data_IF_419296727091
#
_entry.id   IF_419296727091
#
_cell.length_a   1.000
_cell.length_b   1.000
_cell.length_c   1.000
_cell.angle_alpha   90.00
_cell.angle_beta   90.00
_cell.angle_gamma   90.00
#
_symmetry.space_group_name_H-M   'P 1'
#
loop_
_entity.id
_entity.type
_entity.pdbx_description
1 polymer ?
#
# COMPACT_ATOMS: atom_id res chain seq x y z
N UNK A 1 19.55 10.67 -61.38
CA UNK A 1 18.40 10.17 -61.78
C UNK A 1 18.34 9.24 -62.37
N UNK A 2 17.28 8.28 -61.47
CA UNK A 2 16.75 6.74 -62.24
C UNK A 2 17.82 5.62 -61.41
N UNK A 3 17.17 5.14 -60.70
CA UNK A 3 17.11 3.70 -60.39
C UNK A 3 15.62 3.31 -60.63
N UNK A 4 15.63 2.15 -61.28
CA UNK A 4 14.54 1.54 -61.79
C UNK A 4 13.19 0.81 -60.51
N UNK A 5 12.06 1.04 -61.32
CA UNK A 5 10.89 0.24 -60.61
C UNK A 5 10.89 -1.19 -60.56
N UNK A 6 10.25 -1.82 -59.27
CA UNK A 6 9.93 -2.91 -59.73
C UNK A 6 8.84 -3.32 -58.01
N UNK A 7 7.38 -3.51 -59.26
CA UNK A 7 6.31 -4.01 -58.52
C UNK A 7 6.20 -5.41 -58.48
N UNK A 8 5.61 -5.57 -58.02
CA UNK A 8 4.86 -6.97 -57.83
C UNK A 8 4.25 -7.60 -56.01
N UNK A 9 3.48 -6.93 -55.86
CA UNK A 9 1.94 -7.74 -55.84
C UNK A 9 2.08 -8.85 -54.88
N UNK A 10 1.21 -9.35 -53.84
CA UNK A 10 0.29 -10.64 -53.57
C UNK A 10 -0.77 -10.36 -52.63
N UNK A 11 -1.55 -10.52 -53.06
CA UNK A 11 -3.31 -9.99 -52.13
C UNK A 11 -3.80 -11.12 -51.98
N UNK A 12 -4.63 -10.96 -50.48
CA UNK A 12 -5.66 -11.42 -50.02
C UNK A 12 -5.31 -13.13 -49.60
N UNK A 13 -6.45 -13.84 -48.57
CA UNK A 13 -6.97 -14.91 -48.14
C UNK A 13 -6.49 -14.90 -46.00
N UNK A 14 -7.49 -15.20 -45.65
CA UNK A 14 -9.03 -15.55 -45.36
C UNK A 14 -9.60 -15.11 -43.95
N UNK A 15 -10.78 -15.12 -44.47
CA UNK A 15 -11.85 -14.74 -43.23
C UNK A 15 -12.19 -16.20 -42.70
N UNK A 16 -12.50 -15.97 -41.21
CA UNK A 16 -13.31 -17.29 -40.84
C UNK A 16 -14.07 -16.40 -39.70
N UNK A 17 -15.63 -16.99 -39.93
CA UNK A 17 -16.82 -16.42 -39.17
C UNK A 17 -16.91 -17.36 -37.92
N UNK A 18 -18.19 -16.78 -37.13
CA UNK A 18 -18.94 -17.62 -36.42
C UNK A 18 -18.33 -18.07 -35.05
N UNK A 19 -19.17 -18.11 -34.19
CA UNK A 19 -20.47 -17.79 -33.30
C UNK A 19 -20.76 -16.75 -32.14
N UNK A 20 -21.97 -16.49 -32.03
CA UNK A 20 -22.85 -16.00 -31.00
C UNK A 20 -23.22 -16.83 -29.91
N UNK A 21 -23.39 -16.57 -28.85
CA UNK A 21 -23.84 -17.69 -27.97
C UNK A 21 -24.60 -15.98 -26.99
N UNK A 22 -25.35 -15.62 -27.28
CA UNK A 22 -26.38 -14.93 -26.10
C UNK A 22 -27.18 -15.76 -25.16
N UNK A 23 -26.52 -15.89 -23.58
CA UNK A 23 -27.80 -16.22 -22.57
C UNK A 23 -28.75 -15.33 -22.00
N UNK A 24 -29.89 -15.18 -22.27
CA UNK A 24 -30.63 -14.36 -21.31
C UNK A 24 -31.58 -15.64 -20.93
N UNK A 25 -32.00 -15.06 -19.44
CA UNK A 25 -32.39 -16.40 -18.88
C UNK A 25 -32.39 -15.67 -17.41
N UNK A 26 -33.62 -15.49 -17.43
CA UNK A 26 -34.27 -14.71 -15.61
C UNK A 26 -34.26 -15.63 -14.96
N UNK A 27 -34.63 -15.38 -13.37
CA UNK A 27 -35.15 -15.10 -12.16
C UNK A 27 -34.56 -15.96 -11.13
N UNK A 28 -34.95 -15.56 -9.91
CA UNK A 28 -35.91 -14.64 -9.40
C UNK A 28 -35.75 -13.93 -8.09
N UNK A 29 -36.55 -12.81 -7.78
CA UNK A 29 -36.81 -11.81 -7.00
C UNK A 29 -36.63 -12.85 -5.42
N UNK A 30 -36.22 -12.83 -4.65
CA UNK A 30 -37.20 -12.97 -3.13
C UNK A 30 -36.88 -11.76 -2.37
N UNK A 31 -38.05 -11.43 -2.54
CA UNK A 31 -37.49 -10.15 -1.08
C UNK A 31 -37.05 -10.23 0.27
N UNK A 32 -36.56 -9.57 0.89
CA UNK A 32 -37.43 -9.55 2.29
C UNK A 32 -36.99 -8.12 2.84
N UNK A 33 -37.58 -6.88 2.95
CA UNK A 33 -37.61 -5.55 3.60
C UNK A 33 -37.86 -6.50 5.05
N UNK A 34 -37.22 -5.58 6.14
CA UNK A 34 -37.40 -6.02 7.28
C UNK A 34 -36.37 -7.13 7.81
N UNK A 35 -35.11 -6.92 8.15
CA UNK A 35 -35.17 -7.09 9.72
C UNK A 35 -34.03 -5.73 10.52
N UNK A 36 -34.57 -4.48 10.67
CA UNK A 36 -34.17 -3.88 11.88
C UNK A 36 -33.28 -4.71 12.53
N UNK A 37 -32.11 -4.53 12.90
CA UNK A 37 -31.83 -5.39 14.69
C UNK A 37 -32.60 -5.10 15.41
N UNK A 38 -33.03 -6.45 15.95
CA UNK A 38 -33.90 -6.11 17.46
C UNK A 38 -33.99 -4.85 17.95
N UNK A 39 -34.28 -3.91 18.11
CA UNK A 39 -34.66 -3.16 19.65
C UNK A 39 -34.64 -3.85 20.32
N UNK A 40 -33.71 -4.27 21.78
CA UNK A 40 -34.11 -4.61 22.94
C UNK A 40 -32.72 -5.70 23.63
N UNK A 41 -31.53 -5.92 22.40
CA UNK A 41 -29.67 -6.04 22.87
C UNK A 41 -29.80 -4.92 23.65
N UNK A 42 -29.92 -4.34 24.99
CA UNK A 42 -28.93 -4.03 25.94
C UNK A 42 -28.44 -4.52 26.79
N UNK A 43 -26.82 -4.17 26.41
CA UNK A 43 -25.64 -4.83 26.95
C UNK A 43 -24.62 -6.19 26.36
N UNK A 44 -24.31 -6.13 25.13
CA UNK A 44 -22.77 -6.26 25.60
C UNK A 44 -21.90 -4.99 24.93
N UNK A 45 -20.85 -4.51 25.68
CA UNK A 45 -20.22 -3.93 25.18
C UNK A 45 -19.58 -4.34 23.91
N UNK A 46 -20.05 -3.83 22.60
CA UNK A 46 -19.07 -4.24 21.43
C UNK A 46 -17.57 -4.30 21.76
N UNK A 47 -17.19 -5.19 20.81
CA UNK A 47 -15.99 -5.93 20.61
C UNK A 47 -14.82 -4.66 20.79
N UNK A 48 -14.51 -4.85 21.97
CA UNK A 48 -13.46 -3.89 22.93
C UNK A 48 -12.34 -3.21 21.75
N UNK A 49 -12.32 -2.01 21.86
CA UNK A 49 -10.89 -1.25 21.50
C UNK A 49 -10.38 -1.47 22.85
N UNK A 50 -10.29 -2.79 23.58
CA UNK A 50 -9.62 -2.87 24.71
C UNK A 50 -8.13 -2.61 24.59
N UNK A 51 -7.72 -1.56 25.23
CA UNK A 51 -6.42 -1.20 24.59
C UNK A 51 -5.61 -0.07 23.64
N UNK A 52 -6.41 -0.02 22.13
CA UNK A 52 -6.31 1.09 21.15
C UNK A 52 -7.21 2.42 21.03
N UNK A 53 -6.90 3.07 20.34
CA UNK A 53 -7.43 4.06 20.03
C UNK A 53 -8.65 3.90 18.75
N UNK A 54 -9.81 4.58 19.01
CA UNK A 54 -10.65 3.92 17.47
C UNK A 54 -10.54 5.04 16.61
N UNK A 55 -9.51 6.16 16.98
CA UNK A 55 -9.45 6.99 15.25
C UNK A 55 -7.95 6.27 14.79
N UNK A 56 -7.54 6.52 13.66
CA UNK A 56 -6.39 6.44 12.96
C UNK A 56 -5.46 7.55 13.12
N UNK A 57 -4.38 7.54 13.52
CA UNK A 57 -3.09 8.11 13.24
C UNK A 57 -2.65 8.01 11.97
N UNK A 58 -1.62 8.75 11.50
CA UNK A 58 -0.99 8.33 10.38
C UNK A 58 0.63 9.36 10.37
N UNK A 59 1.18 8.54 10.34
CA UNK A 59 2.96 9.25 9.52
C UNK A 59 2.96 9.27 8.19
N UNK A 60 2.97 10.37 7.69
CA UNK A 60 3.11 10.59 6.21
C UNK A 60 4.54 10.82 5.94
N UNK A 61 4.80 10.18 5.50
CA UNK A 61 6.61 10.71 4.60
C UNK A 61 6.30 11.07 3.13
N UNK A 62 6.87 11.91 2.60
CA UNK A 62 7.18 11.97 1.01
C UNK A 62 8.16 11.49 0.55
N UNK A 63 7.70 11.01 -1.06
CA UNK A 63 9.24 10.01 -1.43
C UNK A 63 10.24 10.80 -1.40
N UNK A 64 10.07 11.94 -1.84
CA UNK A 64 11.44 12.63 -1.48
C UNK A 64 12.45 13.03 -0.57
N UNK A 65 11.53 12.37 0.54
CA UNK A 65 12.41 12.55 2.15
C UNK A 65 13.18 11.09 2.10
N UNK A 66 12.97 10.27 0.92
CA UNK A 66 13.88 8.75 1.26
C UNK A 66 15.61 9.11 0.47
N UNK A 67 15.76 7.90 1.37
CA UNK A 67 17.49 7.98 0.97
C UNK A 67 17.71 6.30 0.38
N UNK A 68 19.12 6.50 -0.88
CA UNK A 68 19.44 4.82 -1.10
C UNK A 68 20.15 4.71 0.24
N UNK A 69 19.58 3.31 0.24
CA UNK A 69 20.44 2.70 1.64
C UNK A 69 22.29 2.94 1.52
N UNK A 70 22.55 2.80 0.45
CA UNK A 70 24.00 3.13 -0.30
C UNK A 70 24.22 3.93 -1.40
N UNK A 71 25.12 4.71 -1.62
CA UNK A 71 25.94 5.44 -2.41
C UNK A 71 25.57 4.79 -3.96
N UNK A 72 25.28 3.69 -4.14
CA UNK A 72 25.84 2.35 -4.99
C UNK A 72 24.37 2.73 -6.25
N UNK A 73 23.47 3.70 -5.71
CA UNK A 73 21.93 3.88 -6.48
C UNK A 73 21.68 5.39 -6.55
N UNK A 74 21.84 5.84 -7.68
CA UNK A 74 21.82 7.24 -7.89
C UNK A 74 19.86 7.19 -7.51
N UNK A 75 19.78 8.20 -7.26
CA UNK A 75 18.08 9.07 -7.62
C UNK A 75 17.91 10.78 -7.63
N UNK A 76 16.74 10.75 -8.70
CA UNK A 76 16.36 12.15 -8.96
C UNK A 76 14.81 11.92 -8.14
N UNK A 77 15.15 13.91 -7.61
CA UNK A 77 13.42 14.48 -7.34
C UNK A 77 12.86 14.54 -8.92
N UNK A 78 11.43 14.09 -8.90
CA UNK A 78 10.96 14.51 -9.86
C UNK A 78 10.08 15.69 -9.80
N UNK A 79 10.07 16.42 -8.76
CA UNK A 79 9.19 17.10 -8.24
C UNK A 79 7.88 16.39 -7.30
N UNK A 80 7.18 17.27 -6.59
CA UNK A 80 5.58 17.11 -5.90
C UNK A 80 5.71 16.24 -4.75
N UNK A 81 6.98 15.84 -4.40
CA UNK A 81 7.22 15.22 -3.20
C UNK A 81 7.60 13.50 -3.90
N UNK A 82 7.80 13.48 -5.24
CA UNK A 82 7.91 11.94 -5.65
C UNK A 82 10.01 11.82 -5.75
N UNK A 83 9.76 10.66 -5.55
CA UNK A 83 11.76 10.19 -5.50
C UNK A 83 11.57 9.35 -6.67
N UNK A 84 13.05 8.97 -7.87
CA UNK A 84 12.79 7.94 -8.72
C UNK A 84 14.49 7.46 -8.31
N UNK A 85 14.79 6.20 -8.66
CA UNK A 85 15.87 5.31 -8.84
C UNK A 85 16.15 5.83 -10.26
N UNK A 86 17.30 6.28 -10.19
CA UNK A 86 17.92 7.13 -11.41
C UNK A 86 19.15 5.91 -12.48
N UNK A 87 19.77 5.36 -11.23
CA UNK A 87 20.66 4.15 -11.27
C UNK A 87 20.68 3.05 -9.97
N UNK A 88 21.29 1.97 -10.56
CA UNK A 88 21.74 1.16 -9.09
C UNK A 88 20.21 0.20 -9.17
N UNK A 89 20.47 -0.49 -7.87
CA UNK A 89 19.40 -1.62 -7.91
C UNK A 89 18.91 -1.26 -6.26
N UNK A 90 19.59 -0.74 -5.14
CA UNK A 90 19.36 -0.03 -4.26
C UNK A 90 17.89 0.29 -3.53
N UNK A 91 17.35 -0.09 -2.25
CA UNK A 91 16.68 0.08 -1.82
C UNK A 91 16.73 1.49 -1.60
N UNK A 92 15.44 2.24 -1.26
CA UNK A 92 15.45 3.47 -0.10
C UNK A 92 14.87 3.27 0.55
N UNK A 93 14.95 4.24 1.95
CA UNK A 93 14.83 4.03 3.47
C UNK A 93 14.72 5.32 4.12
N UNK A 94 13.61 5.00 5.07
CA UNK A 94 13.94 6.51 6.20
C UNK A 94 13.32 5.85 7.22
N UNK A 95 13.77 6.19 8.63
CA UNK A 95 13.20 6.17 9.61
C UNK A 95 11.31 6.15 9.84
N UNK A 96 10.93 5.19 10.56
CA UNK A 96 9.33 5.02 11.00
C UNK A 96 9.54 5.44 12.18
N UNK A 97 9.74 6.74 13.27
CA UNK A 97 9.03 6.84 14.29
C UNK A 97 7.64 7.00 14.80
N UNK A 98 7.64 5.46 15.05
CA UNK A 98 6.00 5.81 15.77
C UNK A 98 5.88 5.57 17.39
N UNK A 99 4.81 6.04 17.94
CA UNK A 99 4.91 5.98 19.58
C UNK A 99 5.09 4.38 20.31
N UNK A 100 5.96 4.18 20.92
CA UNK A 100 5.78 3.12 21.86
C UNK A 100 4.89 2.66 22.14
N UNK A 101 4.24 1.27 21.93
CA UNK A 101 2.95 0.41 22.43
C UNK A 101 1.90 0.86 21.17
N UNK A 102 1.78 1.72 20.21
CA UNK A 102 1.00 1.82 19.45
C UNK A 102 0.95 0.47 18.13
N UNK A 103 -0.24 0.52 17.60
CA UNK A 103 -0.70 -0.68 16.82
C UNK A 103 -0.46 0.09 15.14
N UNK A 104 0.40 -0.53 14.15
CA UNK A 104 0.68 -0.65 13.11
C UNK A 104 -0.74 -1.30 12.26
N UNK A 105 -1.58 -0.86 11.89
CA UNK A 105 -2.91 -1.42 11.11
C UNK A 105 -2.30 -1.38 9.59
N UNK A 106 -2.12 -0.39 8.61
CA UNK A 106 -2.02 -0.50 7.67
C UNK A 106 -0.85 0.67 6.60
N UNK A 107 -0.09 -0.20 5.96
CA UNK A 107 0.57 0.95 4.67
C UNK A 107 0.18 1.44 4.01
N UNK A 108 0.24 2.04 3.06
CA UNK A 108 -0.24 2.73 1.66
C UNK A 108 0.94 3.46 1.09
N UNK A 109 0.59 2.89 -0.39
CA UNK A 109 1.93 3.39 -0.72
C UNK A 109 1.35 4.58 -2.16
N UNK A 110 2.08 5.84 -2.06
CA UNK A 110 1.40 6.79 -3.25
C UNK A 110 2.67 6.79 -4.26
N UNK A 111 2.24 6.41 -5.82
CA UNK A 111 3.25 5.92 -6.42
C UNK A 111 3.03 6.93 -7.81
N UNK A 112 3.62 7.17 -8.66
CA UNK A 112 3.53 7.43 -10.25
C UNK A 112 4.42 6.26 -10.73
N UNK A 113 3.77 5.38 -11.80
CA UNK A 113 3.83 4.35 -12.01
C UNK A 113 3.51 4.28 -13.27
N UNK A 114 4.40 4.54 -14.51
CA UNK A 114 3.81 4.53 -16.03
C UNK A 114 4.47 2.96 -16.64
N UNK A 115 5.30 1.96 -15.99
CA UNK A 115 5.96 1.19 -16.29
C UNK A 115 5.20 -0.59 -16.37
N UNK A 116 5.79 -1.57 -16.88
CA UNK A 116 5.05 -2.76 -16.82
C UNK A 116 5.50 -3.16 -15.68
N UNK A 117 6.09 -3.15 -14.80
CA UNK A 117 6.63 -3.91 -13.32
C UNK A 117 6.44 -3.12 -11.95
N UNK A 118 5.94 -3.63 -10.95
CA UNK A 118 5.88 -3.28 -9.34
C UNK A 118 6.72 -2.97 -8.65
N UNK A 119 6.66 -1.33 -8.48
CA UNK A 119 7.78 -0.58 -7.32
C UNK A 119 6.86 -1.92 -5.80
N UNK A 120 7.64 -1.66 -4.81
CA UNK A 120 7.10 -2.62 -3.76
C UNK A 120 7.55 -1.61 -2.66
N UNK A 121 7.11 -1.40 -1.59
CA UNK A 121 7.25 -0.52 -0.29
C UNK A 121 6.76 -1.67 0.98
N UNK A 122 7.54 -1.82 2.07
CA UNK A 122 7.14 -2.44 3.25
C UNK A 122 7.85 -1.84 4.26
N UNK A 123 7.62 -2.14 5.83
CA UNK A 123 7.91 -1.84 6.90
C UNK A 123 8.88 -2.77 7.71
N UNK A 124 10.13 -2.36 7.57
CA UNK A 124 11.07 -3.37 8.62
C UNK A 124 11.32 -3.29 10.18
N UNK A 125 10.91 -4.15 10.61
CA UNK A 125 11.78 -3.89 12.18
C UNK A 125 13.24 -4.96 12.18
N UNK A 126 14.18 -3.86 13.06
CA UNK A 126 15.56 -4.71 12.89
C UNK A 126 15.50 -4.34 14.57
N UNK A 127 16.03 -5.95 15.29
CA UNK A 127 16.42 -5.88 16.52
C UNK A 127 17.66 -5.33 17.50
N UNK A 128 18.35 -4.71 16.41
CA UNK A 128 19.78 -4.31 16.75
C UNK A 128 21.13 -5.47 16.81
N UNK A 129 20.55 -6.36 16.97
CA UNK A 129 21.44 -7.75 16.88
C UNK A 129 21.31 -8.61 15.63
N UNK A 130 21.32 -7.82 14.85
CA UNK A 130 21.21 -8.59 13.01
C UNK A 130 19.84 -9.58 12.63
N UNK A 131 19.20 -9.34 13.81
CA UNK A 131 17.87 -9.93 13.19
C UNK A 131 16.78 -8.64 12.83
N UNK A 132 16.16 -9.11 11.29
CA UNK A 132 15.20 -8.33 11.40
C UNK A 132 13.70 -9.32 10.93
N UNK A 133 12.79 -8.21 10.24
CA UNK A 133 11.24 -9.00 10.12
C UNK A 133 10.86 -8.08 9.70
N UNK A 134 10.10 -8.13 8.07
CA UNK A 134 9.51 -7.45 7.41
C UNK A 134 7.75 -7.85 7.58
N UNK A 135 7.44 -6.25 8.44
CA UNK A 135 6.04 -6.63 9.20
C UNK A 135 5.29 -6.55 8.28
N UNK A 136 4.78 -5.87 7.02
CA UNK A 136 3.93 -5.18 5.33
C UNK A 136 4.59 -5.02 4.02
N UNK A 137 4.18 -5.40 3.60
CA UNK A 137 4.43 -5.40 1.67
C UNK A 137 3.19 -5.03 1.45
N UNK A 138 3.18 -4.02 0.47
CA UNK A 138 2.84 -3.14 -0.47
C UNK A 138 3.01 -2.88 -2.10
N UNK A 139 2.25 -3.26 -3.37
CA UNK A 139 2.89 -2.99 -4.52
C UNK A 139 2.37 -2.10 -4.98
N UNK A 140 2.88 -1.38 -6.10
CA UNK A 140 2.09 -0.33 -7.33
C UNK A 140 1.42 -1.26 -7.90
N UNK A 141 0.83 -0.75 -8.42
CA UNK A 141 -0.04 -0.92 -9.87
C UNK A 141 0.87 -0.38 -11.24
N UNK A 142 1.44 -1.17 -11.94
CA UNK A 142 2.02 -0.60 -13.38
C UNK A 142 1.03 -0.06 -14.18
N UNK A 143 1.34 0.58 -15.34
CA UNK A 143 0.87 1.45 -16.56
C UNK A 143 -0.13 2.06 -15.97
N UNK A 144 -0.36 2.45 -14.94
CA UNK A 144 -1.71 3.51 -14.11
C UNK A 144 -1.48 4.99 -14.07
N UNK A 145 -0.22 5.14 -13.98
CA UNK A 145 0.48 6.73 -13.98
C UNK A 145 0.20 6.88 -12.55
N UNK A 146 -0.36 7.92 -11.90
CA UNK A 146 -0.56 8.01 -10.44
C UNK A 146 -1.21 6.96 -9.74
N UNK A 147 -0.84 6.84 -8.48
CA UNK A 147 -2.07 5.52 -8.00
C UNK A 147 -1.83 5.74 -6.45
N UNK A 148 -2.42 5.16 -6.03
CA UNK A 148 -2.25 4.23 -4.47
C UNK A 148 -2.42 3.12 -4.10
N UNK A 149 -2.30 2.55 -3.25
CA UNK A 149 -2.31 0.77 -3.25
C UNK A 149 -2.17 0.52 -1.14
N UNK A 150 -3.56 0.14 -1.02
CA UNK A 150 -3.34 -0.01 0.82
C UNK A 150 -3.03 -1.91 0.91
N UNK A 151 -2.34 -1.51 2.16
CA UNK A 151 -1.30 -3.09 2.63
C UNK A 151 -3.01 -3.82 3.00
N UNK A 152 -2.83 -5.46 3.06
CA UNK A 152 -3.80 -5.66 4.43
C UNK A 152 -3.51 -5.26 5.43
N UNK A 153 -4.79 -6.14 6.29
CA UNK A 153 -4.43 -5.71 7.75
C UNK A 153 -3.05 -6.34 8.61
N UNK A 154 -2.35 -5.42 9.19
CA UNK A 154 -1.34 -6.15 9.49
C UNK A 154 -1.51 -6.22 11.44
N UNK A 155 -1.95 -5.26 11.98
CA UNK A 155 -2.08 -5.28 13.40
C UNK A 155 -0.50 -5.51 14.49
N UNK A 156 0.48 -5.15 13.95
CA UNK A 156 2.03 -4.80 14.50
C UNK A 156 2.05 -3.94 15.76
N UNK A 157 2.04 -4.06 16.98
CA UNK A 157 2.61 -3.70 18.20
C UNK A 157 3.81 -3.10 17.90
N UNK A 158 3.91 -2.14 17.80
CA UNK A 158 5.54 -1.04 17.98
C UNK A 158 5.92 -1.34 19.76
N UNK A 159 7.22 -1.96 19.67
CA UNK A 159 8.20 -2.28 20.71
C UNK A 159 9.58 -1.44 20.49
N UNK A 160 9.44 -0.49 20.49
CA UNK A 160 10.66 0.75 20.65
C UNK A 160 11.80 -0.20 21.45
N UNK A 161 11.60 -0.67 22.60
CA UNK A 161 12.31 -0.66 23.51
C UNK A 161 13.43 -1.84 23.07
N UNK A 162 12.95 -2.79 22.48
CA UNK A 162 14.04 -3.86 21.87
C UNK A 162 13.98 -3.76 19.96
N UNK A 163 13.43 -3.03 19.34
CA UNK A 163 13.84 -2.98 17.82
C UNK A 163 13.37 -1.30 17.24
N UNK A 164 14.12 -1.09 16.24
CA UNK A 164 13.77 0.12 15.19
C UNK A 164 12.68 -0.06 14.01
N UNK A 165 12.02 0.87 13.23
CA UNK A 165 11.59 0.59 12.34
C UNK A 165 11.99 1.09 11.60
N UNK A 166 11.63 0.57 10.67
CA UNK A 166 12.13 1.48 8.74
C UNK A 166 10.82 1.40 7.99
N UNK A 167 10.82 2.33 7.10
CA UNK A 167 10.02 2.55 5.80
C UNK A 167 10.84 2.52 4.52
N UNK A 168 10.91 0.90 3.94
CA UNK A 168 11.63 1.04 2.68
C UNK A 168 10.56 0.68 1.32
N UNK A 169 11.35 0.88 0.13
CA UNK A 169 10.87 1.23 -0.78
C UNK A 169 12.25 0.83 -1.84
N UNK A 170 11.72 -0.41 -2.39
CA UNK A 170 11.90 -0.58 -4.05
C UNK A 170 11.36 -0.80 -5.31
N UNK A 171 12.45 0.71 -5.90
CA UNK A 171 11.97 0.36 -7.80
C UNK A 171 12.29 -0.92 -8.67
N UNK A 172 11.32 -1.34 -9.13
CA UNK A 172 11.78 -2.81 -9.83
C UNK A 172 12.54 -2.25 -10.99
N UNK A 173 12.22 -0.90 -11.71
CA UNK A 173 13.46 0.13 -12.60
C UNK A 173 13.75 0.94 -12.44
N UNK A 174 14.65 1.24 -13.05
CA UNK A 174 15.14 2.80 -13.20
C UNK A 174 14.39 3.74 -14.21
N UNK A 175 14.51 4.94 -13.53
CA UNK A 175 14.15 5.99 -14.19
C UNK A 175 12.68 6.52 -14.09
N UNK A 176 12.63 7.71 -14.83
CA UNK A 176 10.94 8.13 -14.34
C UNK A 176 10.02 8.12 -14.52
N UNK A 177 10.16 6.94 -15.50
CA UNK A 177 8.66 6.05 -15.32
C UNK A 177 8.08 5.71 -13.73
N UNK A 178 8.83 4.81 -12.92
CA UNK A 178 8.54 4.64 -12.16
C UNK A 178 9.47 5.42 -10.71
N UNK A 179 8.05 5.95 -9.56
CA UNK A 179 8.77 7.34 -8.76
C UNK A 179 7.45 6.90 -7.54
N UNK A 180 8.11 6.59 -6.35
CA UNK A 180 7.73 6.75 -4.74
C UNK A 180 6.93 8.55 -4.85
N UNK A 181 5.74 8.34 -4.65
CA UNK A 181 5.64 10.01 -4.04
C UNK A 181 5.27 10.09 -2.78
N UNK A 182 4.57 8.95 -1.82
CA UNK A 182 4.91 8.44 -0.74
C UNK A 182 4.43 7.61 -0.03
N UNK A 183 5.08 7.60 1.43
CA UNK A 183 4.27 6.39 2.66
C UNK A 183 3.70 6.62 3.25
N UNK A 184 2.63 6.42 3.86
CA UNK A 184 1.73 6.65 4.78
C UNK A 184 1.39 5.17 5.70
N UNK A 185 1.71 5.31 7.01
CA UNK A 185 1.24 4.75 7.91
C UNK A 185 0.11 4.77 8.80
N UNK A 186 -0.93 4.23 8.71
CA UNK A 186 -1.86 4.13 9.62
C UNK A 186 -1.95 3.52 10.36
N UNK A 187 -2.30 3.96 11.81
CA UNK A 187 -1.43 3.63 13.63
C UNK A 187 -2.79 3.89 14.69
N UNK A 188 -2.65 3.17 15.50
CA UNK A 188 -3.73 3.09 16.71
C UNK A 188 -2.64 3.34 17.76
N UNK A 189 -3.08 4.36 18.50
CA UNK A 189 -2.29 4.69 19.93
C UNK A 189 -2.62 3.68 20.79
N UNK A 190 -2.51 3.27 22.28
CA UNK A 190 -2.71 2.48 23.00
C UNK A 190 -3.38 3.19 24.04
N UNK A 191 -5.47 3.11 24.07
CA UNK A 191 -5.64 3.08 25.34
C UNK A 191 -5.49 3.19 26.32
N UNK A 192 -5.15 3.98 26.94
CA UNK A 192 -4.99 3.64 29.06
C UNK A 192 -6.31 3.65 29.28
N UNK A 193 -6.16 1.98 29.47
CA UNK A 193 -7.57 1.75 30.37
C UNK A 193 -7.24 2.01 31.93
N UNK A 194 -7.08 2.74 32.10
CA UNK A 194 -7.02 3.21 34.02
C UNK A 194 -8.54 2.98 34.27
N UNK A 195 -8.78 1.99 34.90
CA UNK A 195 -9.35 1.28 35.90
C UNK A 195 -9.48 2.51 37.54
N UNK A 196 -10.18 3.48 36.69
CA UNK A 196 -10.26 4.62 37.66
C UNK A 196 -11.40 3.17 39.04
N UNK A 197 -10.94 3.66 40.02
CA UNK A 197 -11.99 2.87 40.63
C UNK A 197 -13.19 4.30 41.32
N UNK A 198 -14.22 3.99 41.03
CA UNK A 198 -15.24 5.11 41.20
C UNK A 198 -15.38 5.39 42.38
N UNK A 199 -15.06 6.33 43.27
CA UNK A 199 -15.22 6.29 44.25
C UNK A 199 -16.69 7.03 44.53
N UNK A 200 -17.76 6.31 44.94
CA UNK A 200 -19.24 6.80 44.91
C UNK A 200 -19.36 7.29 46.53
N UNK A 201 -19.45 8.57 46.99
CA UNK A 201 -19.44 9.12 48.21
C UNK A 201 -20.60 8.20 48.99
N UNK A 202 -20.76 7.41 50.18
CA UNK A 202 -21.40 7.20 50.90
C UNK A 202 -21.72 8.33 52.29
#
# INVERSE_FOLDING_TARGET
MNVTDKKRSFTAITLVLLALLTITGAAGASGNADLLPPSGAIDSPVASSRGFSTNFHYEYVAGAALRPRDSSSGWDYSGTGCVSRSSGSELFNIYLGLPDGSRIDYLRIYYYDTSGSDSTAWVTSYNSTGGYTDITTVQSAGTGGYGTKLSSYVGHVVDNSSRSYVLNWSAAQNGSSMRLCGLRVAYRVPTLDLFMPLITKG
#
